data_IF_811812038101
#
_entry.id   IF_811812038101
#
_cell.length_a   1.000
_cell.length_b   1.000
_cell.length_c   1.000
_cell.angle_alpha   90.00
_cell.angle_beta   90.00
_cell.angle_gamma   90.00
#
_symmetry.space_group_name_H-M   'P 1'
#
loop_
_entity.id
_entity.type
_entity.pdbx_description
1 polymer ?
#
# COMPACT_ATOMS: atom_id res chain seq x y z
N UNK A 1 59.16 -33.66 -12.18
CA UNK A 1 58.25 -33.19 -10.94
C UNK A 1 56.65 -33.68 -12.26
N UNK A 2 55.72 -33.94 -12.02
CA UNK A 2 54.56 -34.29 -12.47
C UNK A 2 53.49 -33.31 -11.65
N UNK A 3 52.50 -32.52 -12.66
CA UNK A 3 51.83 -31.77 -11.80
C UNK A 3 50.31 -32.86 -11.77
N UNK A 4 50.16 -32.70 -10.77
CA UNK A 4 48.92 -33.62 -10.76
C UNK A 4 47.73 -32.60 -10.99
N UNK A 5 47.09 -32.99 -11.95
CA UNK A 5 45.47 -31.92 -11.95
C UNK A 5 44.00 -32.45 -11.85
N UNK A 6 43.73 -31.77 -10.89
CA UNK A 6 43.11 -31.99 -9.95
C UNK A 6 41.27 -31.63 -10.75
N UNK A 7 40.70 -32.36 -11.44
CA UNK A 7 39.08 -32.08 -11.95
C UNK A 7 38.22 -31.90 -10.80
N UNK A 8 38.21 -30.49 -10.51
CA UNK A 8 36.94 -29.86 -9.41
C UNK A 8 35.47 -30.28 -10.04
N UNK A 9 34.47 -31.26 -9.62
CA UNK A 9 33.06 -31.10 -10.34
C UNK A 9 32.07 -30.64 -9.43
N UNK A 10 31.51 -29.82 -10.55
CA UNK A 10 30.61 -28.64 -9.54
C UNK A 10 29.08 -29.65 -9.75
N UNK A 11 28.58 -30.22 -8.43
CA UNK A 11 27.74 -30.65 -8.34
C UNK A 11 26.27 -29.48 -8.74
N UNK A 12 25.56 -28.92 -9.55
CA UNK A 12 24.68 -28.06 -9.68
C UNK A 12 23.33 -28.61 -9.55
N UNK A 13 23.13 -27.76 -7.50
CA UNK A 13 21.59 -28.42 -7.25
C UNK A 13 20.94 -27.84 -7.85
N UNK A 14 19.67 -28.57 -8.18
CA UNK A 14 18.44 -28.21 -8.92
C UNK A 14 17.63 -27.88 -8.19
N UNK A 15 17.66 -26.92 -7.43
CA UNK A 15 16.42 -26.42 -6.01
C UNK A 15 15.23 -25.93 -7.25
N UNK A 16 14.16 -26.92 -7.27
CA UNK A 16 12.75 -26.45 -7.71
C UNK A 16 12.45 -25.06 -7.19
N UNK A 17 12.10 -23.97 -7.83
CA UNK A 17 11.40 -23.13 -7.58
C UNK A 17 9.91 -23.60 -7.77
N UNK A 18 8.90 -23.38 -6.80
CA UNK A 18 7.63 -23.17 -6.57
C UNK A 18 7.47 -22.28 -7.69
N UNK A 19 6.77 -22.82 -8.76
CA UNK A 19 6.18 -21.78 -10.14
C UNK A 19 4.97 -21.97 -9.43
N UNK A 20 4.23 -20.72 -8.16
CA UNK A 20 3.00 -20.34 -8.59
C UNK A 20 2.28 -20.16 -9.67
N UNK A 21 1.19 -20.84 -9.94
CA UNK A 21 0.42 -20.15 -11.62
C UNK A 21 0.06 -18.97 -11.37
N UNK A 22 0.91 -18.25 -11.95
CA UNK A 22 0.80 -16.66 -11.74
C UNK A 22 -0.39 -15.96 -12.92
N UNK A 23 -1.67 -15.51 -11.69
CA UNK A 23 -2.71 -15.11 -12.37
C UNK A 23 -2.62 -13.67 -12.60
N UNK A 24 -1.65 -13.28 -13.57
CA UNK A 24 -1.80 -11.86 -13.96
C UNK A 24 -2.88 -11.58 -14.38
N UNK A 25 -3.65 -10.20 -13.61
CA UNK A 25 -4.69 -9.47 -13.54
C UNK A 25 -4.79 -8.13 -13.84
N UNK A 26 -4.90 -7.62 -15.02
CA UNK A 26 -4.90 -6.53 -15.83
C UNK A 26 -5.42 -5.81 -14.73
N UNK A 27 -5.11 -4.51 -14.31
CA UNK A 27 -5.89 -3.38 -13.91
C UNK A 27 -6.78 -2.99 -14.56
N UNK A 28 -6.99 -3.18 -15.97
CA UNK A 28 -7.91 -2.12 -16.56
C UNK A 28 -9.30 -1.88 -16.50
N UNK A 29 -10.17 -0.58 -16.02
CA UNK A 29 -10.96 -0.11 -16.07
C UNK A 29 -10.95 -0.14 -14.41
N UNK A 30 -10.22 -0.79 -13.36
CA UNK A 30 -9.88 -0.79 -11.82
C UNK A 30 -11.31 0.98 -11.28
N UNK A 31 -12.26 1.08 -10.99
CA UNK A 31 -12.00 2.47 -10.03
C UNK A 31 -11.90 2.33 -9.21
N UNK A 32 -10.76 1.92 -8.00
CA UNK A 32 -10.36 1.37 -7.14
C UNK A 32 -8.82 1.91 -7.66
N UNK A 33 -8.25 1.38 -8.35
CA UNK A 33 -6.91 1.64 -8.80
C UNK A 33 -6.53 2.57 -10.22
N UNK A 34 -7.51 3.42 -10.05
CA UNK A 34 -7.31 3.82 -11.86
C UNK A 34 -5.88 4.40 -12.55
N UNK A 35 -5.07 4.75 -11.56
CA UNK A 35 -3.67 5.22 -12.16
C UNK A 35 -2.64 4.18 -12.52
N UNK A 36 -3.20 3.03 -12.41
CA UNK A 36 -2.45 1.22 -12.96
C UNK A 36 -3.56 0.43 -13.46
N UNK A 37 -4.16 1.46 -14.62
CA UNK A 37 -4.84 0.67 -15.67
C UNK A 37 -4.62 -0.27 -16.64
N UNK A 38 -2.94 0.38 -16.80
CA UNK A 38 -1.82 -0.51 -17.58
C UNK A 38 -1.03 -1.54 -16.91
N UNK A 39 -0.95 -1.27 -15.75
CA UNK A 39 -0.23 -2.80 -14.96
C UNK A 39 -0.98 -3.92 -14.24
N UNK A 40 -0.41 -4.54 -14.17
CA UNK A 40 -0.61 -6.39 -13.34
C UNK A 40 -0.19 -6.58 -12.02
N UNK A 41 -1.23 -7.04 -11.40
CA UNK A 41 -0.93 -7.75 -9.83
C UNK A 41 -1.33 -9.24 -10.06
N UNK A 42 -0.51 -9.95 -9.13
CA UNK A 42 -0.37 -11.28 -9.54
C UNK A 42 -1.80 -12.00 -7.98
N UNK A 43 -3.04 -11.90 -8.16
CA UNK A 43 -4.20 -12.24 -6.75
C UNK A 43 -3.84 -13.36 -6.45
N UNK A 44 -3.20 -14.55 -7.11
CA UNK A 44 -3.29 -15.74 -6.32
C UNK A 44 -2.42 -15.63 -5.25
N UNK A 45 -0.74 -15.21 -6.09
CA UNK A 45 0.12 -14.80 -4.97
C UNK A 45 0.00 -13.88 -4.23
N UNK A 46 -0.50 -13.11 -4.25
CA UNK A 46 -0.80 -11.72 -2.90
C UNK A 46 -1.81 -12.26 -1.83
N UNK A 47 -2.43 -13.15 -2.46
CA UNK A 47 -3.81 -13.79 -0.94
C UNK A 47 -3.25 -14.27 0.14
N UNK A 48 -1.60 -14.60 -0.30
CA UNK A 48 -0.67 -15.74 0.99
C UNK A 48 -0.71 -14.38 2.07
N UNK A 49 -0.70 -13.42 1.46
CA UNK A 49 -0.19 -12.06 2.65
C UNK A 49 -1.32 -11.31 2.57
N UNK A 50 -2.45 -11.24 1.61
CA UNK A 50 -3.46 -10.08 1.64
C UNK A 50 -4.91 -10.96 1.72
N UNK A 51 -5.23 -11.64 3.14
CA UNK A 51 -6.82 -12.38 2.89
C UNK A 51 -7.87 -12.11 2.63
N UNK A 52 -7.64 -10.56 2.54
CA UNK A 52 -9.20 -9.57 2.07
C UNK A 52 -9.35 -10.34 0.73
N UNK A 53 -8.58 -10.95 -0.18
CA UNK A 53 -8.35 -11.34 -1.86
C UNK A 53 -8.48 -11.77 -2.01
N UNK A 54 -9.19 -12.93 -0.96
CA UNK A 54 -9.44 -14.44 -0.84
C UNK A 54 -10.54 -14.34 -2.30
N UNK A 55 -11.47 -13.69 -2.29
CA UNK A 55 -12.70 -13.89 -3.49
C UNK A 55 -12.33 -12.84 -4.87
N UNK A 56 -11.02 -12.25 -4.75
CA UNK A 56 -10.58 -11.36 -6.08
C UNK A 56 -10.58 -12.21 -7.08
N UNK A 57 -10.73 -12.37 -8.24
CA UNK A 57 -10.70 -13.14 -9.44
C UNK A 57 -10.44 -12.68 -10.96
N UNK A 58 -11.06 -11.48 -10.72
CA UNK A 58 -11.36 -10.23 -11.61
C UNK A 58 -11.33 -8.54 -11.24
N UNK A 59 -11.24 -7.79 -12.36
CA UNK A 59 -11.10 -6.40 -11.74
C UNK A 59 -12.50 -5.58 -11.09
N UNK A 60 -13.26 -5.95 -11.07
CA UNK A 60 -14.99 -5.84 -10.11
C UNK A 60 -14.80 -6.58 -8.98
N UNK A 61 -14.30 -7.56 -8.51
CA UNK A 61 -14.00 -8.33 -7.33
C UNK A 61 -13.22 -7.99 -6.89
N UNK A 62 -11.27 -7.60 -7.37
CA UNK A 62 -11.03 -7.01 -6.84
C UNK A 62 -11.22 -5.26 -6.33
N UNK A 63 -11.59 -4.90 -6.89
CA UNK A 63 -11.89 -3.28 -6.50
C UNK A 63 -13.06 -3.60 -4.94
N UNK A 64 -13.89 -4.28 -5.73
CA UNK A 64 -15.16 -4.70 -4.32
C UNK A 64 -14.37 -5.03 -3.35
N UNK A 65 -13.27 -5.89 -3.10
CA UNK A 65 -12.45 -6.37 -2.21
C UNK A 65 -11.85 -5.43 -1.43
N UNK A 66 -11.05 -4.53 -2.36
CA UNK A 66 -10.07 -3.53 -1.75
C UNK A 66 -10.87 -2.63 -1.22
N UNK A 67 -11.91 -1.73 -1.42
CA UNK A 67 -12.80 -0.96 -0.77
C UNK A 67 -13.24 -1.53 0.22
N UNK A 68 -13.85 -2.41 0.12
CA UNK A 68 -14.58 -3.37 1.53
C UNK A 68 -13.53 -3.49 2.86
N UNK A 69 -12.23 -4.24 2.29
CA UNK A 69 -11.24 -3.73 3.21
C UNK A 69 -10.72 -3.14 4.12
N UNK A 70 -10.41 -1.61 3.22
CA UNK A 70 -10.09 -0.39 3.65
C UNK A 70 -11.37 0.28 4.74
N UNK A 71 -12.80 0.35 4.00
CA UNK A 71 -13.31 0.26 4.91
C UNK A 71 -14.61 -0.62 6.39
N UNK A 72 -13.32 -1.94 6.34
CA UNK A 72 -13.40 -2.48 7.19
C UNK A 72 -12.74 -2.65 9.13
N UNK A 73 -13.68 -3.21 9.81
CA UNK A 73 -13.33 -3.17 10.95
C UNK A 73 -11.64 -4.02 11.22
N UNK A 74 -11.88 -4.37 10.07
CA UNK A 74 -10.60 -5.69 10.05
C UNK A 74 -9.30 -4.59 9.80
N UNK A 75 -9.35 -3.70 8.88
CA UNK A 75 -8.42 -2.91 8.12
C UNK A 75 -8.13 -2.25 9.43
N UNK A 76 -9.37 -1.59 10.37
CA UNK A 76 -9.22 -0.55 11.42
C UNK A 76 -8.77 -1.64 12.81
N UNK A 77 -8.44 -2.81 12.62
CA UNK A 77 -8.33 -3.68 13.98
C UNK A 77 -6.66 -4.21 13.92
N UNK A 78 -6.01 -4.39 12.18
CA UNK A 78 -4.55 -4.27 12.43
C UNK A 78 -4.07 -3.13 12.13
N UNK A 79 -4.41 -2.01 11.58
CA UNK A 79 -3.55 -1.03 11.67
C UNK A 79 -3.73 -0.11 12.60
N UNK A 80 -5.37 0.59 12.66
CA UNK A 80 -5.22 1.34 13.55
C UNK A 80 -5.11 0.83 15.44
N UNK A 81 -5.28 -0.05 15.46
CA UNK A 81 -5.41 -1.05 16.80
C UNK A 81 -4.37 -1.28 16.72
N UNK A 82 -3.32 -2.30 16.67
CA UNK A 82 -2.35 -3.19 16.53
C UNK A 82 -0.89 -2.29 16.22
N UNK A 83 -0.85 -1.33 15.12
CA UNK A 83 0.04 -0.71 14.22
C UNK A 83 -0.03 0.98 15.11
N UNK A 84 -1.03 1.49 15.29
CA UNK A 84 -0.67 2.48 15.69
C UNK A 84 -1.42 2.68 17.15
N UNK A 85 -1.75 1.52 18.50
CA UNK A 85 -2.15 1.32 19.48
C UNK A 85 -3.23 2.08 19.78
N UNK A 86 -4.29 2.48 18.43
CA UNK A 86 -5.39 3.20 18.82
C UNK A 86 -6.38 1.77 19.73
N UNK A 87 -7.07 2.53 20.18
CA UNK A 87 -8.57 1.75 21.43
C UNK A 87 -9.58 0.93 20.41
N UNK A 88 -9.83 -0.13 20.96
CA UNK A 88 -10.55 -1.36 19.55
C UNK A 88 -12.22 -0.07 19.55
N UNK A 89 -12.45 -0.52 18.02
CA UNK A 89 -13.93 -0.45 17.73
C UNK A 89 -14.58 -0.60 17.90
N UNK A 90 -15.45 0.50 18.75
CA UNK A 90 -17.00 0.12 19.46
C UNK A 90 -17.58 0.02 17.74
N UNK A 91 -19.12 -0.76 18.19
CA UNK A 91 -19.86 -1.09 17.47
C UNK A 91 -20.28 0.05 16.40
N UNK A 92 -20.27 1.29 16.89
CA UNK A 92 -20.76 2.29 16.27
C UNK A 92 -19.55 3.37 15.97
N UNK A 93 -18.75 2.97 15.91
CA UNK A 93 -17.64 3.80 15.37
C UNK A 93 -17.33 3.82 14.30
N UNK A 94 -17.42 5.29 13.40
CA UNK A 94 -17.13 4.92 11.94
C UNK A 94 -15.40 5.14 11.95
N UNK A 95 -15.09 3.69 10.95
CA UNK A 95 -13.59 3.92 10.46
C UNK A 95 -13.22 4.44 10.16
N UNK A 96 -12.11 5.79 10.65
CA UNK A 96 -10.96 6.80 10.27
C UNK A 96 -10.46 6.29 9.05
N UNK A 97 -10.57 7.50 7.67
CA UNK A 97 -9.86 7.39 6.50
C UNK A 97 -8.43 7.99 6.34
N UNK A 98 -7.89 7.61 6.18
CA UNK A 98 -6.12 8.20 5.58
C UNK A 98 -6.12 8.67 4.38
N UNK A 99 -6.08 9.63 4.25
CA UNK A 99 -5.68 10.17 2.97
C UNK A 99 -5.06 9.72 1.92
N UNK A 100 -4.89 8.89 1.18
CA UNK A 100 -4.08 8.13 -0.10
C UNK A 100 -4.12 6.66 0.41
N UNK A 101 -4.80 6.07 1.30
CA UNK A 101 -4.98 5.31 1.17
C UNK A 101 -5.14 3.86 0.35
N UNK A 102 -6.18 3.61 -0.06
CA UNK A 102 -6.27 3.01 -1.67
C UNK A 102 -4.94 3.81 -2.74
N UNK A 103 -4.38 4.60 -2.72
CA UNK A 103 -3.19 4.81 -3.85
C UNK A 103 -2.07 4.03 -3.46
N UNK A 104 -1.73 4.36 -1.56
CA UNK A 104 -1.01 3.43 -1.35
C UNK A 104 -0.87 2.16 -1.74
N UNK A 105 -1.87 1.49 -1.11
CA UNK A 105 -2.00 0.07 -1.21
C UNK A 105 -2.27 -0.59 -2.49
N UNK A 106 -2.86 0.21 -3.93
CA UNK A 106 -2.81 0.05 -4.99
C UNK A 106 -1.31 0.10 -5.34
N UNK A 107 -0.48 0.69 -4.86
CA UNK A 107 1.28 1.10 -5.26
C UNK A 107 1.39 -0.51 -4.55
N UNK A 108 1.59 -0.78 -3.75
CA UNK A 108 1.86 -1.76 -2.75
C UNK A 108 1.86 -3.38 -3.40
N UNK A 109 0.81 -3.46 -3.79
CA UNK A 109 0.14 -4.29 -4.41
C UNK A 109 0.94 -4.84 -6.03
N UNK A 110 0.71 -3.79 -6.92
CA UNK A 110 1.39 -3.46 -8.07
C UNK A 110 3.32 -3.73 -8.17
N UNK A 111 4.06 -2.94 -6.70
CA UNK A 111 5.00 -2.70 -6.55
C UNK A 111 5.70 -3.89 -5.35
N UNK A 112 4.97 -5.18 -5.51
CA UNK A 112 5.19 -6.34 -5.05
C UNK A 112 5.78 -7.10 -5.98
N UNK A 113 7.63 -7.32 -5.57
CA UNK A 113 8.59 -7.74 -6.21
C UNK A 113 8.49 -9.31 -6.29
N UNK A 114 7.71 -9.68 -5.92
CA UNK A 114 7.66 -11.23 -5.31
C UNK A 114 6.49 -11.87 -6.38
N UNK A 115 5.95 -11.39 -6.45
CA UNK A 115 4.36 -11.28 -7.12
C UNK A 115 3.92 -10.48 -8.47
N UNK A 116 3.64 -9.31 -8.06
CA UNK A 116 3.36 -8.32 -9.58
C UNK A 116 3.87 -7.85 -10.13
N UNK A 117 5.35 -7.46 -9.90
CA UNK A 117 6.27 -7.21 -10.92
C UNK A 117 6.66 -7.61 -12.13
N UNK A 118 6.91 -9.51 -11.54
CA UNK A 118 7.16 -10.18 -12.59
C UNK A 118 5.70 -10.37 -14.02
N UNK A 119 4.53 -9.87 -13.39
CA UNK A 119 2.99 -10.39 -14.30
C UNK A 119 3.74 -8.90 -15.44
N UNK A 120 3.66 -7.54 -14.67
CA UNK A 120 4.09 -6.54 -15.52
C UNK A 120 5.48 -6.47 -16.43
N UNK A 121 6.27 -7.20 -16.36
CA UNK A 121 7.99 -7.74 -16.53
C UNK A 121 7.45 -8.56 -17.94
N UNK A 122 6.83 -9.12 -17.65
CA UNK A 122 6.26 -10.02 -19.00
C UNK A 122 5.55 -9.36 -20.13
N UNK A 123 4.76 -8.38 -19.17
CA UNK A 123 4.38 -7.58 -20.71
C UNK A 123 5.25 -6.48 -21.43
N UNK A 124 6.59 -6.52 -21.27
CA UNK A 124 7.65 -5.31 -21.46
C UNK A 124 6.74 -3.97 -20.49
N UNK A 125 5.79 -3.79 -19.15
CA UNK A 125 5.40 -3.08 -18.67
C UNK A 125 6.02 -2.77 -17.36
N UNK A 126 7.06 -1.44 -16.80
CA UNK A 126 7.32 -1.32 -15.73
C UNK A 126 6.90 -0.22 -14.60
N UNK A 127 6.00 -0.82 -13.71
CA UNK A 127 5.16 0.15 -13.10
C UNK A 127 5.54 1.16 -12.53
N UNK A 128 5.32 2.74 -12.54
CA UNK A 128 5.76 3.76 -12.01
C UNK A 128 5.91 3.37 -10.44
N UNK A 129 6.57 4.07 -9.75
CA UNK A 129 6.23 4.23 -7.75
C UNK A 129 5.11 5.43 -7.32
N UNK A 130 3.97 5.45 -6.04
CA UNK A 130 4.20 5.82 -5.95
C UNK A 130 5.47 7.31 -5.38
N UNK A 131 4.68 8.97 -6.00
CA UNK A 131 5.42 9.75 -5.87
C UNK A 131 5.65 9.98 -3.58
N UNK A 132 6.54 10.12 -4.01
CA UNK A 132 6.87 10.53 -2.39
C UNK A 132 6.46 11.55 -1.73
N UNK A 133 5.62 12.49 -2.42
CA UNK A 133 5.01 13.75 -1.47
C UNK A 133 3.57 12.88 -1.18
N UNK A 134 3.00 11.48 -1.78
CA UNK A 134 1.80 11.18 -1.85
C UNK A 134 2.04 10.38 -0.45
N UNK A 135 3.34 9.60 -0.47
CA UNK A 135 3.05 8.50 0.78
C UNK A 135 3.57 9.63 1.78
N UNK A 136 4.14 11.01 1.94
CA UNK A 136 4.23 11.62 2.95
C UNK A 136 2.75 12.15 3.01
N UNK A 137 1.91 12.28 2.77
CA UNK A 137 0.67 13.20 2.65
C UNK A 137 -0.09 11.88 3.51
N UNK A 138 -0.27 10.28 3.00
CA UNK A 138 -0.52 9.87 4.16
C UNK A 138 -0.05 9.55 5.19
N UNK A 139 1.37 9.33 5.56
CA UNK A 139 1.58 9.41 6.98
C UNK A 139 1.08 10.53 7.34
N UNK A 140 1.14 11.74 6.75
CA UNK A 140 1.24 12.64 7.73
C UNK A 140 -1.13 12.97 8.02
N UNK A 141 -1.71 12.30 7.37
CA UNK A 141 -3.15 12.47 7.45
C UNK A 141 -3.41 10.94 8.79
N UNK A 142 -2.34 9.80 8.93
CA UNK A 142 -2.12 8.92 9.61
C UNK A 142 -2.08 10.13 10.72
N UNK A 143 -1.11 10.96 11.21
CA UNK A 143 -0.46 11.55 12.47
C UNK A 143 -1.84 12.41 13.01
N UNK A 144 -2.52 13.32 11.93
CA UNK A 144 -3.46 13.99 12.41
C UNK A 144 -4.39 13.06 12.41
N UNK A 145 -5.55 11.84 11.72
CA UNK A 145 -6.29 11.14 12.13
C UNK A 145 -6.22 10.49 13.80
N UNK A 146 -5.32 10.25 13.71
CA UNK A 146 -4.73 9.85 14.98
C UNK A 146 -4.57 10.52 16.52
N UNK A 147 -4.38 11.76 16.16
CA UNK A 147 -4.69 12.71 17.30
C UNK A 147 -5.76 13.51 17.07
N UNK A 148 -6.70 13.76 16.54
CA UNK A 148 -8.12 14.18 16.51
C UNK A 148 -9.01 13.32 17.55
N UNK A 149 -9.37 12.22 18.17
CA UNK A 149 -10.85 11.88 18.31
C UNK A 149 -9.95 10.57 19.31
N UNK A 150 -11.14 9.72 20.01
CA UNK A 150 -11.13 9.07 20.59
C UNK A 150 -11.51 7.82 19.54
N UNK A 151 -9.71 7.51 19.50
CA UNK A 151 -9.23 6.11 19.78
C UNK A 151 -8.14 6.15 20.46
N UNK A 152 -7.27 7.06 19.91
CA UNK A 152 -6.23 6.76 20.03
C UNK A 152 -5.17 7.13 20.99
N UNK A 153 -6.20 7.86 22.29
CA UNK A 153 -6.12 8.90 23.58
C UNK A 153 -5.72 7.58 24.77
N UNK A 154 -4.63 6.78 24.75
CA UNK A 154 -4.63 6.11 26.07
C UNK A 154 -3.23 6.60 26.16
N UNK A 155 -2.56 6.75 26.85
CA UNK A 155 -1.15 7.18 27.19
C UNK A 155 -0.31 6.00 26.73
N UNK A 156 -0.61 4.87 26.82
CA UNK A 156 0.12 3.55 26.72
C UNK A 156 0.73 3.26 25.24
N UNK A 157 0.36 4.24 24.36
CA UNK A 157 0.16 4.22 22.73
C UNK A 157 1.56 4.80 22.37
N UNK A 158 1.90 5.96 22.99
CA UNK A 158 2.27 6.97 22.12
C UNK A 158 3.82 6.48 21.36
N UNK A 159 4.67 5.54 22.05
CA UNK A 159 6.33 5.52 21.50
C UNK A 159 5.60 3.98 20.49
N UNK A 160 4.86 3.13 20.20
CA UNK A 160 4.84 2.53 19.33
C UNK A 160 3.71 2.99 17.85
N UNK A 161 3.25 4.04 18.28
CA UNK A 161 2.37 5.02 17.14
C UNK A 161 3.51 5.67 16.74
N UNK A 162 4.46 6.14 17.67
CA UNK A 162 5.46 7.37 17.08
C UNK A 162 6.38 6.51 15.97
N UNK A 163 6.67 5.09 16.64
CA UNK A 163 7.51 4.05 15.82
C UNK A 163 6.86 3.58 14.81
N UNK A 164 5.87 3.41 14.18
CA UNK A 164 4.95 2.70 13.37
C UNK A 164 5.05 4.45 12.34
N UNK A 165 4.82 5.58 12.86
CA UNK A 165 4.35 6.60 11.94
C UNK A 165 6.63 7.20 11.55
N UNK A 166 7.26 6.73 12.40
CA UNK A 166 8.56 6.72 11.82
C UNK A 166 8.53 6.05 10.64
N UNK A 167 8.25 4.72 11.58
CA UNK A 167 8.46 3.31 10.13
C UNK A 167 7.91 3.73 8.58
N UNK A 168 6.65 3.84 8.41
CA UNK A 168 5.98 4.72 7.22
C UNK A 168 6.67 5.80 6.80
N UNK A 169 7.38 6.84 7.43
CA UNK A 169 8.03 7.71 6.76
C UNK A 169 9.31 7.31 6.46
N UNK A 170 10.01 6.05 6.99
CA UNK A 170 10.73 5.68 6.46
C UNK A 170 11.36 4.85 4.95
N UNK A 171 9.76 4.43 5.23
CA UNK A 171 9.45 3.80 4.05
C UNK A 171 9.29 4.71 2.68
N UNK A 172 8.06 5.45 2.65
CA UNK A 172 8.59 6.53 1.92
C UNK A 172 9.83 7.30 1.46
N UNK A 173 10.47 7.24 2.15
CA UNK A 173 12.15 7.79 1.54
C UNK A 173 12.68 6.55 1.22
N UNK A 174 12.79 5.09 1.34
CA UNK A 174 13.46 4.13 1.18
C UNK A 174 13.07 2.68 0.31
N UNK A 175 11.63 2.83 0.11
CA UNK A 175 11.46 1.86 -0.53
C UNK A 175 11.29 2.35 -1.83
N UNK A 176 11.94 1.50 -2.95
CA UNK A 176 11.42 1.84 -3.99
C UNK A 176 10.48 2.49 -4.62
N UNK A 177 9.02 1.86 -4.43
CA UNK A 177 7.78 1.72 -4.40
C UNK A 177 7.50 2.57 -4.47
N UNK A 178 7.69 3.49 -2.95
CA UNK A 178 7.01 4.83 -2.37
C UNK A 178 7.75 5.87 -2.76
N UNK A 179 9.25 6.01 -3.32
CA UNK A 179 10.00 7.04 -2.97
C UNK A 179 10.42 7.76 -4.64
N UNK A 180 9.52 7.78 -5.31
CA UNK A 180 9.09 8.18 -6.93
C UNK A 180 9.26 9.93 -6.28
N UNK A 181 9.58 9.87 -7.78
CA UNK A 181 9.38 11.63 -7.97
C UNK A 181 8.87 12.27 -9.09
N UNK A 182 8.36 13.51 -9.13
CA UNK A 182 7.83 13.72 -10.27
C UNK A 182 8.13 13.89 -11.64
N UNK A 183 9.45 14.59 -11.66
CA UNK A 183 10.27 14.15 -12.70
C UNK A 183 10.39 13.04 -13.56
N UNK A 184 10.12 11.94 -12.71
CA UNK A 184 10.56 10.25 -13.38
C UNK A 184 8.88 9.82 -13.62
N UNK A 185 7.56 10.67 -13.25
CA UNK A 185 6.81 10.06 -14.04
C UNK A 185 6.02 9.08 -12.38
N UNK A 186 5.92 9.53 -11.24
CA UNK A 186 5.51 8.33 -10.19
C UNK A 186 4.05 8.99 -10.06
N UNK A 187 3.42 8.01 -9.40
CA UNK A 187 1.86 8.27 -9.34
C UNK A 187 1.38 8.86 -8.06
N UNK A 188 0.38 10.73 -8.62
CA UNK A 188 0.31 11.00 -7.47
C UNK A 188 -0.96 10.31 -6.99
N UNK A 189 -1.26 10.73 -5.97
CA UNK A 189 -2.81 10.41 -5.51
C UNK A 189 -3.61 10.43 -5.47
N UNK A 190 -3.97 12.06 -5.92
CA UNK A 190 -4.96 12.73 -6.65
C UNK A 190 -5.27 11.59 -8.00
N UNK A 191 -4.39 10.93 -8.72
CA UNK A 191 -4.76 10.06 -9.85
C UNK A 191 -5.87 8.86 -9.61
N UNK A 192 -5.91 8.39 -8.45
CA UNK A 192 -6.57 7.50 -7.58
C UNK A 192 -7.91 7.98 -6.86
N UNK A 193 -7.74 9.11 -5.65
CA UNK A 193 -8.30 9.44 -4.64
C UNK A 193 -8.37 11.08 -5.22
N UNK A 194 -9.21 11.59 -5.87
CA UNK A 194 -9.15 13.06 -6.40
C UNK A 194 -10.19 14.15 -5.76
N UNK A 195 -10.78 13.23 -4.75
CA UNK A 195 -11.95 13.81 -3.75
C UNK A 195 -10.67 13.16 -2.74
N UNK A 196 -10.62 13.94 -1.76
CA UNK A 196 -9.60 13.95 -0.20
C UNK A 196 -10.45 13.31 0.45
N UNK A 197 -11.40 12.49 0.80
CA UNK A 197 -11.98 11.99 1.60
C UNK A 197 -12.87 10.64 1.21
N UNK A 198 -12.72 9.92 -0.27
CA UNK A 198 -14.10 8.79 -0.40
C UNK A 198 -15.09 8.51 0.50
N UNK A 199 -15.66 9.64 0.28
CA UNK A 199 -17.32 9.74 0.76
C UNK A 199 -17.54 9.89 2.28
N UNK A 200 -16.06 9.42 3.25
CA UNK A 200 -16.00 9.24 4.89
C UNK A 200 -16.45 11.00 5.32
N UNK A 201 -17.44 10.92 6.29
CA UNK A 201 -17.60 12.23 6.93
C UNK A 201 -16.84 13.04 7.70
N UNK A 202 -15.62 12.38 8.54
CA UNK A 202 -14.27 12.64 9.27
C UNK A 202 -13.77 13.33 8.39
N UNK A 203 -13.47 13.15 7.27
CA UNK A 203 -12.07 13.69 6.56
C UNK A 203 -13.04 15.14 5.80
N UNK A 204 -13.89 15.18 5.99
CA UNK A 204 -14.82 17.16 5.63
C UNK A 204 -14.00 18.33 6.17
N UNK A 205 -14.34 17.91 7.79
CA UNK A 205 -13.64 19.10 8.36
C UNK A 205 -11.54 18.34 8.39
N UNK A 206 -11.47 17.42 7.94
CA UNK A 206 -9.74 17.54 8.17
C UNK A 206 -9.07 17.98 6.64
N UNK A 207 -10.10 17.91 5.87
CA UNK A 207 -9.81 17.94 4.44
C UNK A 207 -9.46 19.09 4.05
N UNK A 208 -10.64 20.53 4.93
CA UNK A 208 -10.62 22.19 4.59
C UNK A 208 -9.17 22.44 5.27
N UNK A 209 -9.08 21.63 6.34
CA UNK A 209 -8.11 22.15 6.99
C UNK A 209 -6.25 21.69 6.71
N UNK A 210 -6.24 20.50 5.53
CA UNK A 210 -5.15 20.49 4.54
C UNK A 210 -4.82 21.11 4.06
N UNK A 211 -6.18 21.98 2.75
CA UNK A 211 -6.53 22.70 1.97
C UNK A 211 -5.64 24.38 2.87
N UNK A 212 -6.25 24.42 3.77
CA UNK A 212 -5.71 25.69 4.73
C UNK A 212 -4.57 25.22 4.91
N UNK A 213 -4.19 24.78 5.55
CA UNK A 213 -2.55 25.08 5.78
C UNK A 213 -1.70 24.69 5.01
N UNK A 214 -2.01 24.22 3.64
CA UNK A 214 -1.19 24.44 2.33
C UNK A 214 -1.38 25.85 1.68
N UNK A 215 -2.39 26.41 1.81
CA UNK A 215 -2.10 28.01 1.48
C UNK A 215 -1.73 28.84 2.66
N UNK A 216 -1.45 28.69 3.55
CA UNK A 216 -0.38 28.98 4.76
C UNK A 216 1.17 28.82 4.28
N UNK A 217 1.33 28.21 3.28
CA UNK A 217 2.69 27.94 3.31
C UNK A 217 2.95 28.55 1.75
N UNK A 218 2.72 29.63 1.52
CA UNK A 218 2.99 30.71 0.55
C UNK A 218 3.96 31.42 0.52
#
# INVERSE_FOLDING_TARGET
MPISSTHLLFIISIIPVAVFAQSCLLLSGSFACPAFQQYYIDVEGLRAKNAWLSNATDVPSFDQALTQYIDSTDYYRIFWYDKLSCNAPSASQVVPYARYAITKLCTELVQDSQFSLPCSFQHNMNPPPLCRETCDAYVDSLNLTSSMGEPCVANMATIQRNQTLSDQRSDCGSWPGLNGTTDQGCIRGSLNEPSNCHGSFICGEIGNIFMDGFRMKK
#
